data_IF_228944829870
#
_entry.id   IF_228944829870
#
_cell.length_a   1.000
_cell.length_b   1.000
_cell.length_c   1.000
_cell.angle_alpha   90.00
_cell.angle_beta   90.00
_cell.angle_gamma   90.00
#
_symmetry.space_group_name_H-M   'P 1'
#
loop_
_entity.id
_entity.type
_entity.pdbx_description
1 polymer ?
#
# COMPACT_ATOMS: atom_id res chain seq x y z
N UNK A 1 -5.79 -13.73 1.38
CA UNK A 1 -5.58 -12.44 0.20
C UNK A 1 -4.42 -12.42 0.17
N UNK A 2 -4.11 -11.60 -1.05
CA UNK A 2 -2.43 -11.45 -1.61
C UNK A 2 -1.83 -10.68 -0.99
N UNK A 3 -0.53 -10.62 0.16
CA UNK A 3 -0.07 -10.03 1.27
C UNK A 3 0.03 -8.36 0.79
N UNK A 4 0.15 -8.20 -0.32
CA UNK A 4 0.89 -6.95 -1.29
C UNK A 4 -0.30 -5.99 -0.69
N UNK A 5 -1.99 -6.70 -0.66
CA UNK A 5 -3.20 -5.28 -0.52
C UNK A 5 -3.53 -5.86 0.79
N UNK A 6 -2.76 -6.15 2.02
CA UNK A 6 -3.15 -6.04 3.02
C UNK A 6 -2.43 -4.79 4.19
N UNK A 7 -3.33 -4.35 4.96
CA UNK A 7 -3.26 -3.13 5.53
C UNK A 7 -2.03 -3.44 6.82
N UNK A 8 -1.16 -2.37 7.30
CA UNK A 8 -0.21 -2.40 8.41
C UNK A 8 -0.91 -3.16 9.78
N UNK A 9 -1.92 -2.35 9.87
CA UNK A 9 -2.61 -2.86 11.33
C UNK A 9 -2.47 -4.76 11.08
N UNK A 10 -3.00 -5.06 10.02
CA UNK A 10 -2.95 -6.70 10.41
C UNK A 10 -2.05 -7.41 10.73
N UNK A 11 -0.88 -6.88 10.47
CA UNK A 11 0.93 -7.41 11.11
C UNK A 11 0.71 -6.74 12.44
N UNK A 12 0.10 -5.70 13.17
CA UNK A 12 0.51 -5.03 14.28
C UNK A 12 -0.40 -5.65 15.39
N UNK A 13 -1.72 -5.34 15.07
CA UNK A 13 -2.90 -5.34 16.01
C UNK A 13 -3.68 -6.92 15.37
N UNK A 14 -4.07 -7.66 16.65
CA UNK A 14 -4.99 -8.92 16.53
C UNK A 14 -6.50 -8.66 15.75
N UNK A 15 -6.15 -7.10 16.12
CA UNK A 15 -7.79 -6.68 15.75
C UNK A 15 -7.99 -5.35 14.45
N UNK A 16 -8.86 -5.84 13.58
CA UNK A 16 -8.65 -4.63 12.54
C UNK A 16 -10.05 -4.52 12.44
N UNK A 17 -10.32 -2.67 11.64
CA UNK A 17 -11.29 -2.65 11.17
C UNK A 17 -11.85 -2.46 10.01
N UNK A 18 -12.97 -2.04 9.54
CA UNK A 18 -13.03 -1.44 8.05
C UNK A 18 -12.12 -0.67 7.31
N UNK A 19 -11.54 -0.19 8.00
CA UNK A 19 -10.33 0.61 7.40
C UNK A 19 -9.16 0.08 6.11
N UNK A 20 -9.07 -1.32 6.78
CA UNK A 20 -7.95 -2.39 6.48
C UNK A 20 -8.48 -2.46 4.71
N UNK A 21 -9.84 -2.06 4.27
CA UNK A 21 -10.14 -2.52 3.19
C UNK A 21 -9.63 -1.05 2.17
N UNK A 22 -10.05 0.30 2.64
CA UNK A 22 -9.68 1.45 2.39
C UNK A 22 -7.78 1.87 2.24
N UNK A 23 -7.42 1.09 2.86
CA UNK A 23 -6.12 0.78 2.28
C UNK A 23 -5.52 -0.29 0.92
N UNK A 24 -6.46 -0.98 1.29
CA UNK A 24 -6.47 -2.47 -0.24
C UNK A 24 -6.76 -1.24 -1.08
N UNK A 25 -8.09 -0.43 -0.90
CA UNK A 25 -8.13 0.28 -2.13
C UNK A 25 -7.07 1.43 -2.70
N UNK A 26 -6.33 1.93 -1.59
CA UNK A 26 -5.20 2.75 -1.44
C UNK A 26 -4.15 1.88 -2.82
N UNK A 27 -3.89 0.67 -2.25
CA UNK A 27 -2.25 -0.16 -2.89
C UNK A 27 -3.41 -0.29 -4.40
N UNK A 28 -4.43 -0.74 -4.81
CA UNK A 28 -5.00 -1.38 -6.21
C UNK A 28 -4.97 0.07 -6.88
N UNK A 29 -5.60 1.22 -7.01
CA UNK A 29 -5.45 2.85 -7.18
C UNK A 29 -3.69 3.05 -7.58
N UNK A 30 -2.96 2.54 -6.83
CA UNK A 30 -1.96 2.86 -6.77
C UNK A 30 -0.94 2.12 -8.08
N UNK A 31 -1.48 1.00 -7.97
CA UNK A 31 -0.98 -0.32 -8.71
C UNK A 31 -1.88 0.30 -10.17
N UNK A 32 -2.91 0.58 -10.65
CA UNK A 32 -3.81 0.67 -11.42
C UNK A 32 -2.46 2.46 -12.36
N UNK A 33 -1.95 3.35 -10.80
CA UNK A 33 -2.13 4.46 -11.99
C UNK A 33 -0.21 4.39 -12.23
N UNK A 34 0.59 3.48 -11.40
CA UNK A 34 1.89 3.54 -11.44
C UNK A 34 2.19 2.22 -12.38
N UNK A 35 1.29 1.10 -12.32
CA UNK A 35 1.72 -0.14 -12.75
C UNK A 35 2.53 -1.23 -12.44
N UNK A 36 3.04 -0.99 -11.27
CA UNK A 36 3.55 -1.80 -10.05
C UNK A 36 3.02 -1.45 -8.84
N UNK A 37 3.22 -2.57 -7.97
CA UNK A 37 2.71 -2.56 -6.28
C UNK A 37 3.40 -1.36 -5.62
N UNK A 38 3.08 -0.51 -4.63
CA UNK A 38 3.68 0.53 -3.93
C UNK A 38 4.52 -0.77 -2.57
N UNK A 39 4.45 -1.59 -2.64
CA UNK A 39 4.99 -2.70 -1.48
C UNK A 39 5.40 -3.87 -2.28
N UNK A 40 6.67 -4.33 -2.21
CA UNK A 40 7.35 -5.77 -3.20
C UNK A 40 8.27 -6.14 -2.80
N UNK A 41 8.55 -6.64 -1.77
CA UNK A 41 10.14 -7.05 -0.97
C UNK A 41 10.37 -8.43 -1.94
N UNK A 42 11.82 -9.01 -1.52
CA UNK A 42 12.49 -9.72 -2.48
C UNK A 42 11.87 -11.13 -1.68
N UNK A 43 10.94 -10.96 -0.59
CA UNK A 43 10.30 -12.67 -0.11
C UNK A 43 9.24 -11.51 0.75
N UNK A 44 8.50 -12.12 1.79
CA UNK A 44 7.56 -11.89 2.46
C UNK A 44 7.55 -11.14 3.07
N UNK A 45 8.61 -11.64 4.44
CA UNK A 45 9.26 -10.94 5.21
C UNK A 45 9.41 -9.34 4.99
N UNK A 46 10.52 -9.03 4.14
CA UNK A 46 10.95 -7.95 3.72
C UNK A 46 9.10 -7.18 2.78
N UNK A 47 8.76 -7.95 2.09
CA UNK A 47 7.27 -6.96 2.11
C UNK A 47 6.56 -6.38 2.73
N UNK A 48 6.20 -7.46 4.61
CA UNK A 48 5.93 -7.00 5.83
C UNK A 48 6.18 -5.79 5.82
N UNK A 49 7.55 -5.79 5.66
CA UNK A 49 8.51 -4.83 6.64
C UNK A 49 8.32 -3.96 5.82
N UNK A 50 8.64 -3.74 4.71
CA UNK A 50 7.92 -1.85 3.65
C UNK A 50 6.42 -2.13 3.93
N UNK A 51 5.54 -2.67 4.34
CA UNK A 51 4.47 -2.57 4.65
C UNK A 51 4.08 -1.63 5.62
N UNK A 52 4.76 -2.51 6.84
CA UNK A 52 4.68 -1.56 8.04
C UNK A 52 5.56 -0.36 8.42
N UNK A 53 6.73 -0.42 7.55
CA UNK A 53 7.30 0.85 8.15
C UNK A 53 8.46 1.94 7.09
N UNK A 54 7.79 1.68 5.82
CA UNK A 54 7.91 2.34 4.41
C UNK A 54 6.95 2.71 3.92
N UNK A 55 7.23 4.12 3.14
CA UNK A 55 6.37 5.01 2.62
C UNK A 55 6.34 4.59 0.94
N UNK A 56 5.33 4.45 -0.07
CA UNK A 56 5.02 4.85 -1.09
C UNK A 56 6.09 5.52 -1.67
N UNK A 57 6.88 4.82 -3.09
CA UNK A 57 7.60 5.96 -4.12
C UNK A 57 6.59 6.73 -4.79
N UNK A 58 6.27 7.73 -5.21
CA UNK A 58 5.04 8.26 -6.38
C UNK A 58 6.14 9.02 -7.35
N UNK A 59 5.95 8.30 -8.68
CA UNK A 59 6.50 8.51 -10.00
C UNK A 59 6.39 10.02 -10.32
N UNK A 60 7.00 10.84 -10.92
CA UNK A 60 7.27 12.52 -11.09
C UNK A 60 6.16 12.77 -12.31
N UNK A 61 5.86 11.07 -12.96
CA UNK A 61 4.55 11.78 -14.12
C UNK A 61 3.31 11.41 -13.37
N UNK A 62 2.90 11.44 -12.20
CA UNK A 62 1.58 11.55 -11.85
C UNK A 62 1.33 12.65 -11.38
N UNK A 63 -0.08 13.18 -11.75
CA UNK A 63 -0.54 14.10 -11.77
C UNK A 63 -0.70 14.75 -10.42
N UNK A 64 -0.79 15.95 -9.78
CA UNK A 64 -1.19 16.43 -8.60
C UNK A 64 -2.24 15.76 -7.95
N UNK A 65 -3.22 15.24 -9.12
CA UNK A 65 -4.58 14.95 -8.56
C UNK A 65 -4.73 13.46 -8.43
N UNK A 66 -3.97 13.22 -9.16
CA UNK A 66 -3.98 11.64 -9.18
C UNK A 66 -2.52 11.34 -7.55
N UNK A 67 -2.19 11.92 -7.56
CA UNK A 67 -1.01 11.80 -5.76
C UNK A 67 -2.03 12.28 -4.87
N UNK A 68 -3.10 13.16 -4.74
CA UNK A 68 -3.77 13.44 -3.69
C UNK A 68 -5.03 12.99 -3.38
N UNK A 69 -4.95 11.73 -4.14
CA UNK A 69 -6.06 10.48 -4.08
C UNK A 69 -5.48 9.57 -2.72
N UNK A 70 -4.04 9.31 -3.00
CA UNK A 70 -2.82 8.31 -2.27
C UNK A 70 -2.46 8.73 -1.50
N UNK A 71 -2.06 9.69 -1.12
CA UNK A 71 -1.27 10.90 0.22
C UNK A 71 -2.89 11.49 0.81
N UNK A 72 -2.76 10.99 1.98
CA UNK A 72 -3.63 12.20 2.95
C UNK A 72 -3.13 12.72 3.84
#
# INVERSE_FOLDING_TARGET
GSLYYMAPEIFREGYYTRSVDWWSLGVIIYEMLVGNLPFRGKDETRTIEMITSSEPTYPEHLTVESRSILVN
#
